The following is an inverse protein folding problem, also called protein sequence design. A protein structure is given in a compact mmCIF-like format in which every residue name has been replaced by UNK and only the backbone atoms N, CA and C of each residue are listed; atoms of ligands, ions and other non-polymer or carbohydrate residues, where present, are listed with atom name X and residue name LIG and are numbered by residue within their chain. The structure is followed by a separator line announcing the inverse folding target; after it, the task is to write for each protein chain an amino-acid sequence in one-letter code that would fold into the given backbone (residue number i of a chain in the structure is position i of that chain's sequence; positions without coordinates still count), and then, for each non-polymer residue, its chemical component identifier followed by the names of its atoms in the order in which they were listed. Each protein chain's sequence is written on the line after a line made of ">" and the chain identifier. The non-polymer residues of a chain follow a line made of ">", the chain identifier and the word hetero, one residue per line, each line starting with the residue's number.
data_IF_192793485324
#
_entry.id   IF_192793485324
#
_cell.length_a   1.000
_cell.length_b   1.000
_cell.length_c   1.000
_cell.angle_alpha   90.00
_cell.angle_beta   90.00
_cell.angle_gamma   90.00
#
_symmetry.space_group_name_H-M   'P 1'
#
loop_
_entity.id
_entity.type
_entity.pdbx_description
1 polymer ?
#
# COMPACT_ATOMS: atom_id res chain seq x y z
N UNK A 1 -1.05 -8.41 -10.88
CA UNK A 1 0.08 -8.02 -9.73
C UNK A 1 -0.43 -6.74 -8.86
N UNK A 2 0.29 -6.10 -8.07
CA UNK A 2 0.09 -5.45 -7.49
C UNK A 2 -0.36 -4.15 -7.84
N UNK A 3 0.20 -3.62 -9.15
CA UNK A 3 0.03 -2.95 -9.93
C UNK A 3 -2.01 -2.84 -10.34
N UNK A 4 -2.00 -3.88 -10.69
CA UNK A 4 -3.47 -4.46 -11.24
C UNK A 4 -4.39 -4.20 -10.15
N UNK A 5 -4.10 -4.09 -8.63
CA UNK A 5 -4.96 -4.38 -7.92
C UNK A 5 -5.01 -2.96 -7.96
N UNK A 6 -3.84 -2.02 -7.37
CA UNK A 6 -4.00 -0.87 -7.28
C UNK A 6 -4.69 -0.08 -8.24
N UNK A 7 -4.53 -0.19 -9.37
CA UNK A 7 -5.30 0.29 -10.43
C UNK A 7 -6.83 0.10 -10.84
N UNK A 8 -7.37 -1.26 -9.97
CA UNK A 8 -8.48 -1.14 -9.70
C UNK A 8 -9.61 -0.84 -8.83
N UNK A 9 -8.86 -0.60 -8.04
CA UNK A 9 -9.56 -0.11 -6.31
C UNK A 9 -9.27 1.36 -6.51
N UNK A 10 -8.52 2.49 -7.41
CA UNK A 10 -8.62 3.71 -7.24
C UNK A 10 -7.69 4.69 -6.32
N UNK A 11 -6.89 3.28 -5.46
CA UNK A 11 -6.47 4.09 -3.85
C UNK A 11 -5.54 2.65 -2.92
N UNK A 12 -5.00 2.90 -2.39
CA UNK A 12 -4.55 1.84 -1.38
C UNK A 12 -4.65 2.61 0.27
N UNK A 13 -5.14 1.89 0.74
CA UNK A 13 -5.25 2.16 2.29
C UNK A 13 -4.61 1.07 2.91
N UNK A 14 -4.16 1.71 4.17
CA UNK A 14 -3.31 0.73 4.70
C UNK A 14 -3.61 -0.46 5.28
N UNK A 15 -4.95 -1.14 5.32
CA UNK A 15 -5.52 -2.71 5.64
C UNK A 15 -5.47 -3.19 4.45
N UNK A 16 -5.02 -2.77 3.15
CA UNK A 16 -4.90 -3.55 1.75
C UNK A 16 -3.52 -4.38 1.83
N UNK A 17 -2.45 -3.99 2.57
CA UNK A 17 -0.74 -4.87 3.08
C UNK A 17 -1.44 -6.04 3.86
N UNK A 18 -3.03 -6.04 4.61
CA UNK A 18 -3.13 -7.34 5.42
C UNK A 18 -3.99 -8.39 4.27
N UNK A 19 -4.35 -8.16 2.64
CA UNK A 19 -4.49 -8.57 1.99
C UNK A 19 -3.37 -9.52 0.96
N UNK A 20 -3.76 -11.20 0.65
CA UNK A 20 -2.81 -11.26 -0.64
C UNK A 20 -2.43 -10.13 -1.76
N UNK A 21 -0.94 -10.32 -2.16
CA UNK A 21 0.10 -11.07 -1.50
C UNK A 21 0.97 -10.34 -0.67
N UNK A 22 0.64 -9.27 -0.26
CA UNK A 22 1.33 -8.55 0.78
C UNK A 22 1.57 -9.44 2.03
N UNK A 23 0.40 -9.57 2.89
CA UNK A 23 0.44 -10.87 4.18
C UNK A 23 1.32 -11.39 4.12
N UNK A 24 1.74 -11.89 2.37
CA UNK A 24 2.45 -13.64 2.59
C UNK A 24 4.29 -12.49 2.14
N UNK A 25 3.93 -11.50 1.92
CA UNK A 25 5.35 -10.58 2.39
C UNK A 25 5.82 -10.26 3.23
N UNK A 26 5.21 -10.03 4.11
CA UNK A 26 5.18 -9.72 5.64
C UNK A 26 4.39 -8.83 5.78
N UNK A 27 3.15 -8.25 5.12
CA UNK A 27 2.16 -7.38 5.68
C UNK A 27 2.20 -5.91 6.07
N UNK A 28 1.33 -5.40 6.62
CA UNK A 28 1.34 -3.99 6.96
C UNK A 28 2.62 -3.93 8.52
N UNK A 29 2.77 -4.96 8.83
CA UNK A 29 3.90 -4.84 9.83
C UNK A 29 5.38 -4.91 9.06
N UNK A 30 5.13 -5.32 7.95
CA UNK A 30 7.00 -5.46 7.26
C UNK A 30 6.84 -3.86 6.41
N UNK A 31 5.76 -3.30 6.27
CA UNK A 31 5.75 -2.09 5.82
C UNK A 31 5.95 -1.15 6.89
N UNK A 32 5.35 -1.13 8.32
CA UNK A 32 5.66 -0.21 8.80
C UNK A 32 7.32 -0.04 9.36
N UNK A 33 7.71 -1.50 9.42
CA UNK A 33 8.98 -1.51 9.68
C UNK A 33 10.46 -0.28 8.56
N UNK A 34 9.53 -0.68 7.20
CA UNK A 34 10.34 -0.15 5.81
C UNK A 34 9.88 1.56 6.08
N UNK A 35 8.84 1.80 6.55
CA UNK A 35 8.55 3.45 6.14
C UNK A 35 8.19 3.96 7.44
N UNK A 36 7.56 3.29 8.46
CA UNK A 36 7.36 3.69 10.27
C UNK A 36 6.53 5.06 9.95
N UNK A 37 7.07 6.09 10.48
CA UNK A 37 5.86 7.41 10.59
C UNK A 37 5.64 7.93 9.02
N UNK A 38 6.73 7.53 8.30
CA UNK A 38 6.32 8.12 7.13
C UNK A 38 5.40 6.99 6.35
N UNK A 39 4.74 6.13 6.88
CA UNK A 39 4.01 5.18 5.78
C UNK A 39 2.24 5.97 5.41
N UNK A 40 1.91 6.93 5.87
CA UNK A 40 0.57 7.25 5.77
C UNK A 40 0.93 8.44 4.99
N UNK A 41 2.29 9.32 4.99
CA UNK A 41 2.53 10.04 3.09
C UNK A 41 2.99 9.59 2.60
N UNK A 42 4.01 8.54 2.88
CA UNK A 42 4.04 7.15 1.14
C UNK A 42 2.51 7.10 0.34
N UNK A 43 1.68 6.39 1.13
CA UNK A 43 0.68 6.11 0.74
C UNK A 43 -0.46 7.18 0.25
N UNK A 44 0.03 8.36 0.58
CA UNK A 44 -1.38 9.62 -0.09
C UNK A 44 -0.09 10.04 -1.45
N UNK A 45 0.99 9.98 -1.50
CA UNK A 45 1.67 10.52 -2.54
C UNK A 45 1.58 9.19 -3.77
N UNK A 46 1.89 7.96 -3.21
CA UNK A 46 1.24 6.77 -4.21
C UNK A 46 -0.45 6.96 -4.79
N UNK A 47 -1.27 7.24 -4.12
CA UNK A 47 -2.70 7.73 -4.16
C UNK A 47 -2.70 8.61 -4.95
N UNK A 48 -2.29 9.71 -4.57
CA UNK A 48 -1.63 11.24 -5.46
C UNK A 48 -1.80 11.09 -6.91
N UNK A 49 -0.33 10.08 -6.97
CA UNK A 49 0.17 9.51 -8.52
C UNK A 49 -0.89 8.57 -9.42
N UNK A 50 -1.98 8.25 -8.37
CA UNK A 50 -2.82 7.04 -9.33
C UNK A 50 -3.95 7.69 -9.65
N UNK A 51 -4.15 9.31 -9.10
CA UNK A 51 -5.22 9.67 -9.51
C UNK A 51 -5.31 10.69 -10.42
N UNK A 52 -4.01 10.95 -11.34
CA UNK A 52 -3.09 11.73 -12.03
C UNK A 52 -3.47 10.82 -13.39
#
# INVERSE_FOLDING_TARGET
>A
MIRDHIAANLGIEPDDFEYAPFAQEGGLGKVYQLFGNELNSFIEQLNESLAA
#
